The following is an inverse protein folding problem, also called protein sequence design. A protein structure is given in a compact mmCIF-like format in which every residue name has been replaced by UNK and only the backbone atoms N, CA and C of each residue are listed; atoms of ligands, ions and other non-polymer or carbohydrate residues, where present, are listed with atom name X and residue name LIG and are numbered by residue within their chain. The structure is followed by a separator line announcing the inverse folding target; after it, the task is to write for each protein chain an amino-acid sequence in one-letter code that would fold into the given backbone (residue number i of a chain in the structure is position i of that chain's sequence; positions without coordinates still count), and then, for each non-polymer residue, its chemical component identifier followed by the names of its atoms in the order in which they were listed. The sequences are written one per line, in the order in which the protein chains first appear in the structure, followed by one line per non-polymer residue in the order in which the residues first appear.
data_IF_258897743072
#
_entry.id   IF_258897743072
#
_cell.length_a   1.000
_cell.length_b   1.000
_cell.length_c   1.000
_cell.angle_alpha   90.00
_cell.angle_beta   90.00
_cell.angle_gamma   90.00
#
_symmetry.space_group_name_H-M   'P 1'
#
loop_
_entity.id
_entity.type
_entity.pdbx_description
1 polymer ?
#
# COMPACT_ATOMS: atom_id res chain seq x y z
N UNK A 1 0.50 44.02 60.99
CA UNK A 1 -0.08 42.80 59.86
C UNK A 1 -1.59 42.65 60.14
N UNK A 2 -2.06 43.09 59.14
CA UNK A 2 -3.77 43.40 59.07
C UNK A 2 -4.04 41.96 58.92
N UNK A 3 -4.59 41.83 60.03
CA UNK A 3 -5.62 39.98 60.13
C UNK A 3 -6.81 40.15 59.35
N UNK A 4 -7.54 40.84 58.55
CA UNK A 4 -8.60 40.78 58.25
C UNK A 4 -8.36 40.26 56.43
N UNK A 5 -7.18 40.65 56.11
CA UNK A 5 -6.45 40.13 55.06
C UNK A 5 -6.39 38.67 55.08
N UNK A 6 -6.24 37.98 56.14
CA UNK A 6 -5.06 36.96 56.14
C UNK A 6 -7.08 35.88 56.25
N UNK A 7 -7.93 36.14 56.53
CA UNK A 7 -9.57 35.59 56.51
C UNK A 7 -10.05 35.27 55.26
N UNK A 8 -9.92 36.48 54.46
CA UNK A 8 -10.36 36.57 53.42
C UNK A 8 -9.25 35.50 52.59
N UNK A 9 -8.11 35.50 52.28
CA UNK A 9 -6.77 34.47 52.10
C UNK A 9 -7.44 33.31 52.30
N UNK A 10 -7.59 33.27 53.70
CA UNK A 10 -7.51 32.28 54.10
C UNK A 10 -9.10 30.75 53.64
N UNK A 11 -9.82 32.02 53.27
CA UNK A 11 -11.67 31.57 52.72
C UNK A 11 -10.93 31.31 51.14
N UNK A 12 -10.56 32.01 50.23
CA UNK A 12 -10.19 31.68 48.97
C UNK A 12 -9.54 30.51 48.74
N UNK A 13 -8.23 29.95 49.92
CA UNK A 13 -7.49 29.02 49.51
C UNK A 13 -8.33 28.02 49.76
N UNK A 14 -9.42 27.68 50.67
CA UNK A 14 -10.08 26.68 51.45
C UNK A 14 -11.02 26.75 50.09
N UNK A 15 -11.71 27.73 49.24
CA UNK A 15 -12.63 27.61 47.86
C UNK A 15 -11.96 26.22 46.28
N UNK A 16 -10.63 27.02 47.12
CA UNK A 16 -9.91 26.88 45.77
C UNK A 16 -9.46 25.47 45.84
N UNK A 17 -9.54 24.44 46.80
CA UNK A 17 -8.69 23.31 48.02
C UNK A 17 -10.31 22.27 47.67
N UNK A 18 -11.48 23.00 47.74
CA UNK A 18 -12.81 22.56 47.76
C UNK A 18 -13.06 22.51 46.13
N UNK A 19 -12.84 23.30 45.32
CA UNK A 19 -13.23 22.94 43.47
C UNK A 19 -11.97 22.14 43.10
N UNK A 20 -10.73 22.12 43.58
CA UNK A 20 -9.88 20.88 43.12
C UNK A 20 -10.33 19.50 44.01
N UNK A 21 -10.84 19.42 44.97
CA UNK A 21 -10.95 18.03 45.34
C UNK A 21 -11.81 17.69 44.57
N UNK A 22 -13.28 18.67 44.44
CA UNK A 22 -14.29 18.30 43.43
C UNK A 22 -14.07 17.36 41.81
N UNK A 23 -13.01 18.30 41.61
CA UNK A 23 -12.58 17.94 40.50
C UNK A 23 -12.10 16.63 40.01
N UNK A 24 -11.24 16.39 41.42
CA UNK A 24 -10.32 15.11 41.40
C UNK A 24 -11.09 14.21 41.84
N UNK A 25 -12.09 13.81 42.66
CA UNK A 25 -13.20 13.51 42.58
C UNK A 25 -14.13 12.73 41.73
N UNK A 26 -14.56 13.62 40.87
CA UNK A 26 -14.87 13.50 39.38
C UNK A 26 -13.95 12.32 38.38
N UNK A 27 -12.66 12.86 38.65
CA UNK A 27 -11.69 12.33 37.30
C UNK A 27 -11.17 10.77 38.31
N UNK A 28 -11.48 10.78 39.40
CA UNK A 28 -11.23 9.88 40.14
C UNK A 28 -12.24 8.78 40.15
N UNK A 29 -13.25 9.09 39.61
CA UNK A 29 -14.53 8.17 39.36
C UNK A 29 -15.11 8.05 37.92
N UNK A 30 -14.25 8.65 37.03
CA UNK A 30 -14.96 9.02 35.30
C UNK A 30 -13.41 7.86 35.51
N UNK A 31 -12.47 7.84 36.11
CA UNK A 31 -11.24 6.23 35.95
C UNK A 31 -11.45 4.89 36.33
N UNK A 32 -12.56 4.66 37.53
CA UNK A 32 -12.96 3.48 37.37
C UNK A 32 -13.60 2.91 36.57
N UNK A 33 -14.39 3.06 35.27
CA UNK A 33 -14.16 2.88 33.85
C UNK A 33 -13.82 3.85 32.91
N UNK A 34 -13.08 2.93 31.88
CA UNK A 34 -12.78 3.76 30.93
C UNK A 34 -13.68 3.68 29.74
N UNK A 35 -14.80 4.81 29.93
CA UNK A 35 -16.42 4.71 28.93
C UNK A 35 -15.88 5.40 27.51
N UNK A 36 -14.52 6.13 27.54
CA UNK A 36 -14.09 6.43 26.70
C UNK A 36 -13.56 5.07 25.29
N UNK A 37 -12.76 4.24 26.20
CA UNK A 37 -12.36 3.01 25.45
C UNK A 37 -13.82 1.98 25.40
N UNK A 38 -14.97 1.76 26.14
CA UNK A 38 -15.85 1.50 25.67
C UNK A 38 -16.57 2.03 24.01
N UNK A 39 -16.51 2.90 24.28
CA UNK A 39 -17.04 3.91 22.94
C UNK A 39 -16.74 3.59 21.95
N UNK A 40 -15.15 3.81 22.03
CA UNK A 40 -14.31 3.68 20.30
C UNK A 40 -13.05 2.89 20.75
N UNK A 41 -12.71 1.88 21.61
CA UNK A 41 -11.96 0.82 21.37
C UNK A 41 -11.85 0.03 20.40
N UNK A 42 -12.89 -0.27 19.81
CA UNK A 42 -13.24 -1.27 18.79
C UNK A 42 -12.72 -0.54 17.47
N UNK A 43 -13.18 0.53 17.28
CA UNK A 43 -12.29 1.37 16.26
C UNK A 43 -11.03 1.32 16.02
N UNK A 44 -10.21 1.93 17.31
CA UNK A 44 -8.99 1.75 17.49
C UNK A 44 -8.29 0.76 17.09
N UNK A 45 -8.66 -0.44 17.74
CA UNK A 45 -8.25 -2.17 17.94
C UNK A 45 -8.66 -2.75 16.38
N UNK A 46 -9.90 -2.42 16.16
CA UNK A 46 -9.75 -2.83 14.21
C UNK A 46 -8.95 -2.19 13.40
N UNK A 47 -8.61 -0.91 13.77
CA UNK A 47 -7.32 -0.30 12.92
C UNK A 47 -6.13 -1.22 13.25
N UNK A 48 -5.74 -1.02 14.46
CA UNK A 48 -4.54 -1.57 14.77
C UNK A 48 -4.35 -3.00 14.06
N UNK A 49 -5.26 -4.15 14.33
CA UNK A 49 -5.24 -5.52 13.84
C UNK A 49 -5.17 -5.40 12.20
N UNK A 50 -6.03 -4.38 12.03
CA UNK A 50 -5.50 -4.29 10.02
C UNK A 50 -3.94 -3.93 9.42
N UNK A 51 -3.40 -2.89 10.49
CA UNK A 51 -2.22 -2.77 10.65
C UNK A 51 -1.31 -3.86 10.77
N UNK A 52 -1.23 -4.75 11.81
CA UNK A 52 -0.63 -5.68 12.11
C UNK A 52 -1.00 -6.66 10.84
N UNK A 53 -2.28 -6.92 10.26
CA UNK A 53 -2.15 -7.61 9.23
C UNK A 53 -1.39 -7.65 7.91
N UNK A 54 -1.33 -6.22 7.61
CA UNK A 54 -0.91 -5.48 6.56
C UNK A 54 1.00 -5.37 6.69
N UNK A 55 1.38 -5.49 8.10
CA UNK A 55 2.38 -5.88 7.91
C UNK A 55 3.09 -7.12 8.03
N UNK A 56 2.29 -7.95 8.44
CA UNK A 56 2.73 -9.08 8.41
C UNK A 56 2.69 -9.60 6.45
N UNK A 57 2.15 -9.36 5.58
CA UNK A 57 2.32 -9.23 4.24
C UNK A 57 3.27 -8.48 3.94
N UNK A 58 4.33 -7.69 4.39
CA UNK A 58 4.84 -6.64 3.75
C UNK A 58 6.40 -8.11 3.19
N UNK A 59 6.07 -9.34 3.58
CA UNK A 59 7.87 -9.93 3.18
C UNK A 59 6.45 -10.75 2.26
N UNK A 60 5.58 -11.31 2.14
CA UNK A 60 4.71 -12.00 0.89
C UNK A 60 4.50 -10.96 -0.35
N UNK A 61 4.97 -9.77 -0.13
CA UNK A 61 4.54 -8.95 -1.32
C UNK A 61 6.34 -8.43 -1.56
N UNK A 62 7.66 -8.83 -1.21
CA UNK A 62 8.93 -8.59 -1.55
C UNK A 62 9.26 -8.21 -1.26
N UNK A 63 8.86 -7.65 0.22
CA UNK A 63 9.89 -6.52 0.96
C UNK A 63 10.69 -7.23 2.20
N UNK A 64 11.20 -6.79 2.58
CA UNK A 64 12.63 -6.73 3.67
C UNK A 64 12.31 -7.33 4.88
N UNK A 65 13.04 -8.19 6.32
CA UNK A 65 13.14 -8.25 6.70
C UNK A 65 12.73 -6.80 7.97
N UNK A 66 13.96 -6.07 7.46
CA UNK A 66 14.00 -4.35 8.28
C UNK A 66 13.03 -3.95 8.15
N UNK A 67 12.13 -3.52 6.71
CA UNK A 67 11.22 -3.26 6.49
C UNK A 67 10.19 -3.86 7.44
N UNK A 68 9.81 -4.79 7.72
CA UNK A 68 8.74 -5.48 8.62
C UNK A 68 9.42 -5.16 10.24
N UNK A 69 10.53 -5.01 10.24
CA UNK A 69 10.66 -4.44 11.55
C UNK A 69 10.37 -3.45 12.20
N UNK A 70 10.95 -2.23 10.93
CA UNK A 70 10.81 -0.95 11.30
C UNK A 70 8.91 -0.59 11.06
N UNK A 71 8.23 -1.28 10.40
CA UNK A 71 6.21 -1.24 10.55
C UNK A 71 6.56 -1.60 12.15
N UNK A 72 6.92 -2.73 12.18
CA UNK A 72 6.87 -3.35 14.12
C UNK A 72 6.40 -2.33 15.18
N UNK A 73 8.07 -1.73 14.95
CA UNK A 73 7.89 -0.31 15.51
C UNK A 73 6.89 0.44 15.82
N UNK A 74 6.49 0.98 14.48
CA UNK A 74 5.65 1.65 14.42
C UNK A 74 4.77 1.37 15.24
N UNK A 75 3.94 -0.02 14.86
CA UNK A 75 2.95 -0.76 15.65
C UNK A 75 3.01 -0.53 17.41
N UNK A 76 4.46 -0.61 17.58
CA UNK A 76 4.51 -0.83 18.89
C UNK A 76 4.08 1.19 19.66
N UNK A 77 4.65 1.64 18.90
CA UNK A 77 4.63 3.00 19.38
C UNK A 77 3.13 3.64 19.51
N UNK A 78 2.20 2.84 18.77
CA UNK A 78 0.77 3.09 18.90
C UNK A 78 0.20 2.44 20.08
N UNK A 79 0.77 0.80 20.10
CA UNK A 79 0.34 0.02 21.13
C UNK A 79 1.12 0.86 22.79
N UNK A 80 1.71 1.37 23.05
CA UNK A 80 2.41 2.25 23.69
C UNK A 80 1.54 3.61 23.91
N UNK A 81 1.20 4.07 22.43
CA UNK A 81 0.38 5.64 23.58
C UNK A 81 -1.11 4.91 23.35
N UNK A 82 -1.81 3.89 23.54
CA UNK A 82 -3.12 3.35 23.79
C UNK A 82 -3.15 3.03 25.27
N UNK A 83 -2.16 2.46 25.43
CA UNK A 83 -1.50 2.62 27.19
C UNK A 83 -1.44 3.09 28.12
N UNK A 84 -0.71 4.35 27.33
CA UNK A 84 -0.51 5.66 27.99
C UNK A 84 -1.57 6.38 28.41
N UNK A 85 -2.43 6.35 27.28
CA UNK A 85 -4.25 7.16 27.30
C UNK A 85 -4.98 6.75 28.18
N UNK A 86 -4.72 5.03 28.81
CA UNK A 86 -5.70 4.08 29.43
C UNK A 86 -4.91 5.00 30.74
N UNK A 87 -3.78 4.64 30.99
CA UNK A 87 -2.69 4.93 32.62
C UNK A 87 -2.99 6.70 32.80
N UNK A 88 -3.12 7.79 31.98
CA UNK A 88 -2.88 8.93 32.10
C UNK A 88 -4.21 9.69 32.74
N UNK A 89 -3.80 10.23 34.04
CA UNK A 89 -4.79 11.11 34.82
C UNK A 89 -5.19 12.44 34.28
N UNK A 90 -6.82 11.61 33.89
CA UNK A 90 -7.47 12.74 32.91
C UNK A 90 -9.04 11.93 32.65
N UNK A 91 -9.87 13.08 32.52
CA UNK A 91 -11.21 13.09 32.48
C UNK A 91 -11.71 12.57 30.93
N UNK A 92 -12.55 11.49 31.21
CA UNK A 92 -13.40 10.29 29.90
C UNK A 92 -13.27 11.43 28.25
N UNK A 93 -13.76 12.13 28.46
CA UNK A 93 -13.98 13.47 27.40
C UNK A 93 -12.62 13.69 26.53
N UNK A 94 -11.58 13.88 27.35
CA UNK A 94 -10.14 14.35 26.94
C UNK A 94 -9.68 12.80 26.28
N UNK A 95 -9.68 11.77 26.80
CA UNK A 95 -9.23 10.67 26.97
C UNK A 95 -10.10 10.10 25.32
N UNK A 96 -11.31 9.79 25.11
CA UNK A 96 -11.65 9.87 24.02
C UNK A 96 -11.33 10.85 22.99
N UNK A 97 -11.05 11.86 22.82
CA UNK A 97 -9.96 12.47 21.89
C UNK A 97 -8.74 12.03 21.37
N UNK A 98 -7.76 11.86 22.48
CA UNK A 98 -6.59 11.58 22.00
C UNK A 98 -7.14 9.64 21.66
N UNK A 99 -7.60 8.75 22.27
CA UNK A 99 -8.53 7.45 20.89
C UNK A 99 -8.68 7.80 19.79
N UNK A 100 -9.29 8.95 19.83
CA UNK A 100 -9.59 9.66 18.07
C UNK A 100 -8.46 9.67 17.92
N UNK A 101 -7.24 10.46 18.16
CA UNK A 101 -6.56 11.22 17.33
C UNK A 101 -5.29 9.56 17.18
N UNK A 102 -5.27 9.09 17.64
CA UNK A 102 -4.39 7.53 17.84
C UNK A 102 -5.45 7.01 16.54
N UNK A 103 -6.48 6.79 16.29
CA UNK A 103 -7.49 5.96 15.43
C UNK A 103 -6.61 6.70 13.87
N UNK A 104 -6.86 8.35 13.86
CA UNK A 104 -6.80 9.02 12.97
C UNK A 104 -5.20 8.44 12.15
N UNK A 105 -4.46 8.56 13.19
CA UNK A 105 -2.89 8.74 12.74
C UNK A 105 -2.71 7.49 11.96
N UNK A 106 -3.57 6.16 13.29
CA UNK A 106 -3.12 4.53 12.51
C UNK A 106 -3.93 4.34 11.28
N UNK A 107 -4.87 5.09 11.17
CA UNK A 107 -5.32 4.99 9.53
C UNK A 107 -4.62 5.30 8.06
N UNK A 108 -4.09 6.57 8.92
CA UNK A 108 -3.09 7.23 8.24
C UNK A 108 -2.01 6.36 7.64
N UNK A 109 -0.86 5.57 8.62
CA UNK A 109 0.24 5.28 8.36
C UNK A 109 -0.33 3.62 7.85
N UNK A 110 -1.78 3.59 8.39
CA UNK A 110 -2.39 2.05 7.21
C UNK A 110 -2.79 2.06 5.60
N UNK A 111 -3.22 3.46 5.49
CA UNK A 111 -2.87 4.19 3.86
C UNK A 111 -1.42 4.17 3.12
N UNK A 112 -0.64 4.36 3.71
CA UNK A 112 0.64 4.60 3.37
C UNK A 112 1.37 3.18 3.30
N UNK A 113 1.15 1.91 4.45
CA UNK A 113 1.70 0.28 4.54
C UNK A 113 1.33 0.15 3.24
N UNK A 114 -0.30 -0.12 3.07
CA UNK A 114 -1.25 -0.68 1.82
C UNK A 114 -0.59 0.02 0.20
N UNK A 115 -0.40 1.29 0.20
CA UNK A 115 0.58 1.79 -0.88
C UNK A 115 1.43 1.34 -0.88
N UNK A 116 2.66 1.09 -0.01
CA UNK A 116 3.86 0.48 -0.42
C UNK A 116 3.51 -0.77 -0.90
N UNK A 117 2.75 -1.85 0.32
CA UNK A 117 2.87 -3.00 -0.33
C UNK A 117 1.99 -3.03 -1.88
N UNK A 118 1.55 -2.49 -2.34
CA UNK A 118 0.94 -2.54 -3.52
C UNK A 118 2.12 -2.20 -4.66
N UNK A 119 2.97 -1.28 -4.85
CA UNK A 119 4.17 -0.95 -5.01
C UNK A 119 5.37 -1.95 -5.31
N UNK A 120 5.43 -2.69 -4.21
CA UNK A 120 6.16 -3.59 -4.07
C UNK A 120 5.73 -5.15 -4.46
N UNK A 121 4.54 -5.17 -4.72
CA UNK A 121 4.07 -6.67 -5.18
C UNK A 121 3.98 -6.28 -7.02
N UNK A 122 3.99 -5.50 -6.99
CA UNK A 122 4.10 -4.62 -8.65
C UNK A 122 4.98 -4.86 -9.15
N UNK A 123 6.35 -4.48 -8.17
CA UNK A 123 7.78 -4.68 -8.99
C UNK A 123 8.18 -5.90 -8.80
N UNK A 124 7.21 -6.87 -8.20
CA UNK A 124 7.69 -8.26 -7.26
C UNK A 124 7.12 -9.45 -8.58
N UNK A 125 6.11 -8.91 -8.90
CA UNK A 125 5.42 -9.14 -10.84
C UNK A 125 6.19 -8.86 -12.16
N UNK A 126 6.40 -7.39 -11.97
CA UNK A 126 7.14 -7.66 -13.12
C UNK A 126 8.72 -8.13 -13.49
N UNK A 127 9.08 -7.63 -12.16
CA UNK A 127 10.62 -8.88 -12.06
C UNK A 127 10.56 -10.05 -12.78
N UNK A 128 9.21 -10.91 -12.19
CA UNK A 128 8.86 -12.15 -12.44
C UNK A 128 8.49 -12.42 -13.78
N UNK A 129 8.22 -10.99 -14.93
CA UNK A 129 7.59 -11.17 -15.88
C UNK A 129 8.58 -10.88 -16.46
N UNK A 130 9.83 -10.25 -16.40
CA UNK A 130 10.77 -10.05 -17.11
C UNK A 130 11.77 -11.11 -17.16
N UNK A 131 11.85 -11.91 -15.62
CA UNK A 131 13.03 -12.89 -15.74
C UNK A 131 12.54 -14.31 -16.63
N UNK A 132 10.95 -13.99 -16.52
CA UNK A 132 10.23 -15.05 -17.32
C UNK A 132 10.81 -14.57 -18.99
N UNK A 133 12.43 -15.23 -18.87
CA UNK A 133 12.78 -15.34 -20.85
C UNK A 133 12.01 -16.26 -21.20
N UNK A 134 11.38 -15.97 -22.32
CA UNK A 134 10.95 -16.87 -22.92
C UNK A 134 11.92 -17.78 -23.20
N UNK A 135 12.06 -19.19 -23.18
CA UNK A 135 13.07 -19.89 -23.83
C UNK A 135 12.52 -20.47 -25.09
N UNK A 136 11.99 -19.84 -25.46
CA UNK A 136 11.69 -20.24 -27.14
C UNK A 136 13.09 -20.78 -27.89
N UNK A 137 13.08 -21.81 -27.48
CA UNK A 137 13.67 -22.81 -28.66
C UNK A 137 13.85 -22.61 -29.71
N UNK A 138 14.39 -22.01 -30.49
CA UNK A 138 14.22 -20.89 -31.82
C UNK A 138 14.88 -22.57 -32.58
N UNK A 139 14.50 -23.37 -33.31
CA UNK A 139 14.47 -24.19 -33.88
C UNK A 139 15.48 -23.36 -35.34
N UNK A 140 16.59 -22.49 -35.31
CA UNK A 140 17.31 -22.22 -35.90
C UNK A 140 17.33 -23.15 -37.57
N UNK A 141 17.78 -24.52 -37.10
CA UNK A 141 18.32 -25.64 -37.99
C UNK A 141 16.86 -25.41 -39.10
N UNK A 142 15.70 -25.79 -38.21
CA UNK A 142 14.24 -26.20 -39.05
C UNK A 142 13.37 -24.62 -39.63
N UNK A 143 14.16 -23.48 -39.33
CA UNK A 143 13.61 -22.36 -39.94
C UNK A 143 14.66 -22.22 -41.19
N UNK A 144 16.23 -21.96 -41.07
CA UNK A 144 16.94 -22.23 -42.16
C UNK A 144 16.47 -23.43 -43.59
N UNK A 145 16.24 -24.44 -42.90
CA UNK A 145 15.57 -25.38 -43.42
C UNK A 145 13.89 -25.31 -44.45
N UNK A 146 13.59 -24.88 -43.82
CA UNK A 146 12.29 -24.38 -44.77
C UNK A 146 12.51 -22.67 -45.52
N UNK A 147 13.20 -22.06 -44.72
CA UNK A 147 13.63 -21.02 -46.02
C UNK A 147 14.74 -21.73 -46.95
N UNK A 148 15.58 -22.55 -47.07
CA UNK A 148 15.90 -23.12 -48.36
C UNK A 148 15.10 -23.88 -48.79
N UNK A 149 14.23 -24.23 -48.50
CA UNK A 149 13.25 -25.32 -49.15
C UNK A 149 12.06 -24.38 -50.04
N UNK A 150 11.55 -23.04 -49.53
CA UNK A 150 11.00 -22.45 -49.86
C UNK A 150 11.57 -21.81 -50.93
N UNK A 151 13.04 -21.13 -50.98
CA UNK A 151 13.54 -21.08 -52.19
C UNK A 151 14.23 -22.01 -53.21
N UNK A 152 14.01 -23.00 -53.09
CA UNK A 152 14.21 -24.03 -54.25
C UNK A 152 13.25 -24.37 -55.05
N UNK A 153 12.21 -24.34 -54.09
CA UNK A 153 10.41 -24.20 -54.26
C UNK A 153 10.15 -23.04 -55.54
N UNK A 154 10.52 -21.75 -55.26
CA UNK A 154 10.64 -20.78 -56.08
C UNK A 154 11.51 -20.87 -57.20
N UNK A 155 12.72 -21.37 -57.18
CA UNK A 155 13.20 -21.51 -58.31
C UNK A 155 12.91 -22.49 -58.99
N UNK A 156 11.90 -23.32 -58.46
CA UNK A 156 11.20 -24.93 -59.27
C UNK A 156 10.46 -24.03 -60.11
N UNK A 157 9.41 -23.36 -59.38
CA UNK A 157 8.21 -22.26 -60.29
C UNK A 157 9.05 -21.66 -61.17
N UNK A 158 9.78 -20.96 -61.02
CA UNK A 158 9.81 -19.69 -62.46
C UNK A 158 10.71 -20.70 -63.28
N UNK A 159 11.26 -21.77 -63.08
CA UNK A 159 11.65 -22.78 -64.23
C UNK A 159 10.81 -23.45 -64.67
N UNK A 160 9.79 -23.66 -63.94
CA UNK A 160 8.59 -24.92 -64.77
C UNK A 160 7.57 -23.97 -65.40
N UNK A 161 7.71 -22.65 -65.41
CA UNK A 161 7.01 -21.82 -66.48
C UNK A 161 7.25 -21.21 -67.56
N UNK A 162 8.76 -22.14 -67.59
CA UNK A 162 9.03 -21.76 -69.31
C UNK A 162 9.37 -23.00 -69.94
N UNK A 163 8.49 -24.14 -69.75
CA UNK A 163 8.26 -25.23 -70.68
C UNK A 163 6.94 -25.46 -71.42
N UNK A 164 6.71 -24.22 -72.32
CA UNK A 164 5.98 -25.32 -73.57
C UNK A 164 4.89 -24.16 -73.70
N UNK A 165 5.07 -23.06 -74.70
CA UNK A 165 4.02 -22.95 -75.95
C UNK A 165 4.85 -21.82 -77.06
N UNK A 166 5.51 -22.46 -78.15
CA UNK A 166 5.78 -21.58 -79.17
C UNK A 166 4.82 -21.93 -80.11
N UNK A 167 4.38 -20.29 -80.25
CA UNK A 167 2.87 -19.91 -81.21
C UNK A 167 2.58 -18.75 -81.33
N UNK A 168 2.92 -18.15 -82.68
CA UNK A 168 2.87 -17.15 -83.09
C UNK A 168 1.81 -16.26 -82.76
N UNK A 169 1.68 -15.11 -82.76
CA UNK A 169 0.62 -14.22 -82.92
C UNK A 169 0.27 -12.58 -81.81
N UNK A 170 0.66 -11.51 -82.35
CA UNK A 170 -0.38 -10.20 -82.68
C UNK A 170 0.27 -9.57 -81.29
N UNK A 171 0.40 -7.77 -81.38
CA UNK A 171 0.55 -6.98 -81.00
C UNK A 171 -0.53 -6.84 -79.63
N UNK A 172 -0.19 -6.76 -78.46
CA UNK A 172 -1.20 -6.01 -77.42
C UNK A 172 -0.04 -4.73 -76.81
N UNK A 173 0.23 -3.38 -77.31
CA UNK A 173 0.51 -2.53 -76.45
C UNK A 173 -0.25 -2.66 -74.83
N UNK A 174 0.71 -2.33 -73.80
CA UNK A 174 0.41 -1.71 -72.53
C UNK A 174 1.00 -0.98 -71.78
N UNK A 175 0.72 0.14 -71.37
CA UNK A 175 1.82 1.10 -71.39
C UNK A 175 2.03 1.29 -69.92
N UNK A 176 2.69 2.24 -69.25
CA UNK A 176 3.49 1.62 -67.78
C UNK A 176 2.85 3.01 -67.19
N UNK A 177 2.12 3.03 -66.01
CA UNK A 177 1.76 4.10 -65.19
C UNK A 177 2.57 4.35 -63.59
N UNK A 178 3.07 5.18 -63.93
CA UNK A 178 4.03 6.10 -62.47
C UNK A 178 3.09 6.12 -62.35
N UNK A 179 2.35 6.39 -60.69
CA UNK A 179 1.75 7.91 -60.00
C UNK A 179 2.93 8.46 -59.63
N UNK A 180 2.02 9.52 -59.68
CA UNK A 180 2.99 11.08 -58.88
C UNK A 180 2.64 10.85 -57.38
#
# INVERSE_FOLDING_TARGET
INLYNQVDEAEAIDSALVKRAKVEALNVADRQVDIAWLAEGDKVSGQMERFRRNIDRILLSGGTPADKERWTEYYHVYQCAIKATKDAYMPNAQRKKEYLRIYEDVARQNEILVGYLAKRQNATVTNALLNATDNRTLHKGGIVRNAMSRWQESRLAVRGSQSGSNGNGEDDNESVNRGK
#
